data_IF_298181782754
#
_entry.id   IF_298181782754
#
_cell.length_a   1.000
_cell.length_b   1.000
_cell.length_c   1.000
_cell.angle_alpha   90.00
_cell.angle_beta   90.00
_cell.angle_gamma   90.00
#
_symmetry.space_group_name_H-M   'P 1'
#
loop_
_entity.id
_entity.type
_entity.pdbx_description
1 polymer ?
#
# COMPACT_ATOMS: atom_id res chain seq x y z
N UNK A 1 23.58 0.04 -58.46
CA UNK A 1 23.51 0.93 -58.21
C UNK A 1 22.29 0.73 -57.06
N UNK A 2 21.15 0.45 -57.80
CA UNK A 2 20.12 -0.07 -56.46
C UNK A 2 19.70 -0.58 -55.46
N UNK A 3 20.68 -2.01 -55.02
CA UNK A 3 21.30 -2.67 -53.97
C UNK A 3 22.13 -2.00 -52.98
N UNK A 4 22.85 -1.04 -53.32
CA UNK A 4 23.41 -0.20 -52.60
C UNK A 4 22.81 0.76 -51.52
N UNK A 5 22.00 1.43 -52.16
CA UNK A 5 20.64 2.33 -52.04
C UNK A 5 19.72 1.42 -50.77
N UNK A 6 19.45 0.30 -51.35
CA UNK A 6 18.38 -0.64 -50.35
C UNK A 6 19.20 -0.84 -49.27
N UNK A 7 20.64 -1.76 -49.41
CA UNK A 7 21.28 -1.52 -47.96
C UNK A 7 21.84 -0.81 -46.65
N UNK A 8 21.99 0.74 -47.70
CA UNK A 8 22.25 1.68 -46.83
C UNK A 8 20.81 2.30 -45.61
N UNK A 9 19.85 2.18 -46.79
CA UNK A 9 18.52 2.75 -46.26
C UNK A 9 17.76 1.57 -45.39
N UNK A 10 17.78 0.66 -45.05
CA UNK A 10 17.75 -0.64 -44.26
C UNK A 10 19.02 -0.46 -43.04
N UNK A 11 19.85 -0.89 -43.26
CA UNK A 11 21.20 0.16 -41.99
C UNK A 11 20.99 1.54 -41.56
N UNK A 12 19.96 2.31 -42.22
CA UNK A 12 19.41 3.61 -41.60
C UNK A 12 18.65 3.32 -40.19
N UNK A 13 17.35 2.33 -41.23
CA UNK A 13 16.67 1.86 -40.07
C UNK A 13 16.68 1.28 -38.91
N UNK A 14 17.59 0.57 -39.16
CA UNK A 14 18.42 -0.16 -38.05
C UNK A 14 19.08 0.43 -37.02
N UNK A 15 19.38 1.43 -37.45
CA UNK A 15 20.23 2.80 -36.41
C UNK A 15 19.38 3.13 -35.71
N UNK A 16 18.25 3.78 -36.49
CA UNK A 16 16.93 4.20 -36.19
C UNK A 16 16.38 3.64 -34.93
N UNK A 17 16.12 2.59 -34.93
CA UNK A 17 15.03 1.18 -34.68
C UNK A 17 16.04 1.29 -32.72
N UNK A 18 17.58 1.16 -33.30
CA UNK A 18 18.49 0.79 -32.27
C UNK A 18 18.59 2.02 -31.22
N UNK A 19 18.29 3.20 -31.89
CA UNK A 19 18.35 4.33 -30.78
C UNK A 19 17.53 5.29 -30.46
N UNK A 20 16.44 3.98 -30.44
CA UNK A 20 14.96 4.16 -29.66
C UNK A 20 15.05 3.39 -28.34
N UNK A 21 16.66 2.88 -28.16
CA UNK A 21 16.42 2.26 -26.50
C UNK A 21 16.25 3.75 -25.45
N UNK A 22 14.63 3.87 -25.11
CA UNK A 22 14.64 4.53 -23.68
C UNK A 22 15.63 4.68 -23.16
N UNK A 23 16.23 5.38 -22.57
CA UNK A 23 17.21 5.60 -21.79
C UNK A 23 16.59 5.21 -20.27
N UNK A 24 17.02 4.18 -19.68
CA UNK A 24 16.88 3.60 -18.45
C UNK A 24 16.94 4.93 -17.82
N UNK A 25 16.05 5.22 -17.51
CA UNK A 25 15.52 5.96 -15.96
C UNK A 25 16.22 5.42 -15.09
N UNK A 26 17.80 5.84 -14.69
CA UNK A 26 18.14 5.26 -13.07
C UNK A 26 17.64 5.12 -12.17
N UNK A 27 16.94 4.84 -11.29
CA UNK A 27 16.24 5.50 -9.71
C UNK A 27 17.74 5.28 -8.98
N UNK A 28 17.23 6.40 -8.44
CA UNK A 28 17.81 6.60 -6.92
C UNK A 28 17.79 6.09 -5.95
N UNK A 29 18.91 5.08 -5.53
CA UNK A 29 18.65 4.91 -3.85
C UNK A 29 18.41 5.67 -2.56
N UNK A 30 17.27 5.79 -2.15
CA UNK A 30 16.63 6.38 -0.50
C UNK A 30 16.32 5.78 0.26
N UNK A 31 17.29 5.83 1.40
CA UNK A 31 16.67 5.24 2.61
C UNK A 31 15.71 5.57 3.09
N UNK A 32 15.02 5.02 3.54
CA UNK A 32 13.66 5.62 4.42
C UNK A 32 13.30 4.23 5.72
N UNK A 33 13.14 5.46 6.50
CA UNK A 33 13.04 4.59 8.03
C UNK A 33 11.32 4.51 8.03
N UNK A 34 10.73 3.83 8.96
CA UNK A 34 9.43 3.73 9.09
C UNK A 34 9.61 3.97 10.27
N UNK A 35 8.83 5.47 10.67
CA UNK A 35 8.84 5.43 11.86
C UNK A 35 7.36 5.61 12.67
N UNK A 36 6.22 5.55 12.24
CA UNK A 36 4.99 5.58 12.95
C UNK A 36 3.91 4.70 11.85
N UNK A 37 2.77 4.71 12.28
CA UNK A 37 1.38 4.59 11.91
C UNK A 37 0.62 5.58 11.99
N UNK A 38 0.22 5.99 10.81
CA UNK A 38 -0.52 7.61 10.36
C UNK A 38 -1.86 7.54 11.01
N UNK A 39 -2.92 8.06 10.82
CA UNK A 39 -4.17 8.16 10.97
C UNK A 39 -5.16 6.91 10.29
N UNK A 40 -5.63 5.79 11.02
CA UNK A 40 -5.94 4.30 10.10
C UNK A 40 -7.46 5.02 10.53
N UNK A 41 -7.90 4.82 9.37
CA UNK A 41 -9.23 5.38 8.55
C UNK A 41 -9.80 4.33 8.40
N UNK A 42 -11.61 4.00 8.87
CA UNK A 42 -12.65 3.49 8.06
C UNK A 42 -13.21 4.34 6.44
N UNK A 43 -13.36 3.42 5.70
CA UNK A 43 -13.60 4.37 4.61
C UNK A 43 -14.83 3.23 3.93
N UNK A 44 -15.96 3.98 3.41
CA UNK A 44 -16.83 3.45 2.73
C UNK A 44 -16.49 3.20 1.16
N UNK A 45 -16.11 2.19 0.51
CA UNK A 45 -16.48 1.76 -0.79
C UNK A 45 -17.35 1.51 -2.03
N UNK A 46 -18.68 1.80 -1.70
CA UNK A 46 -19.63 1.55 -2.32
C UNK A 46 -19.31 2.58 -3.68
N UNK A 47 -18.94 3.37 -3.53
CA UNK A 47 -18.94 4.33 -4.66
C UNK A 47 -18.35 3.94 -5.87
N UNK A 48 -17.31 4.91 -6.79
CA UNK A 48 -15.97 5.08 -7.60
C UNK A 48 -15.27 5.09 -6.84
N UNK A 49 -14.85 6.02 -5.75
CA UNK A 49 -13.94 6.10 -4.87
C UNK A 49 -14.49 5.83 -3.71
N UNK A 50 -13.19 5.25 -2.71
CA UNK A 50 -13.06 4.98 -1.46
C UNK A 50 -13.45 6.54 -0.73
N UNK A 51 -14.40 6.91 0.50
CA UNK A 51 -14.50 8.17 1.15
C UNK A 51 -14.79 7.72 2.77
N UNK A 52 -14.75 8.78 3.35
CA UNK A 52 -15.09 8.68 4.60
C UNK A 52 -16.81 8.48 4.64
N UNK A 53 -16.69 7.35 5.91
CA UNK A 53 -17.91 6.95 6.42
C UNK A 53 -19.13 8.21 6.66
N UNK A 54 -20.39 8.40 6.25
CA UNK A 54 -20.98 9.33 6.42
C UNK A 54 -21.56 9.06 7.90
N UNK A 55 -21.48 9.63 9.10
CA UNK A 55 -22.10 9.47 10.52
C UNK A 55 -21.12 8.49 11.40
N UNK A 56 -20.00 8.21 10.51
CA UNK A 56 -19.54 6.60 11.04
C UNK A 56 -20.35 5.68 11.05
N UNK A 57 -21.07 5.54 10.00
CA UNK A 57 -21.88 4.39 9.51
C UNK A 57 -21.41 4.04 8.06
N UNK A 58 -21.23 2.43 8.31
CA UNK A 58 -20.82 1.75 6.87
C UNK A 58 -21.28 1.14 6.20
N UNK A 59 -21.82 0.33 5.48
CA UNK A 59 -22.34 -0.87 5.10
C UNK A 59 -21.07 -2.03 5.02
N UNK A 60 -21.13 -3.44 5.86
CA UNK A 60 -20.45 -3.73 5.52
C UNK A 60 -19.46 -4.63 4.58
N UNK A 61 -20.48 -4.93 3.20
CA UNK A 61 -20.24 -5.38 2.23
C UNK A 61 -19.23 -3.91 1.50
N UNK A 62 -19.05 -2.90 1.73
CA UNK A 62 -18.67 -1.83 1.13
C UNK A 62 -17.48 -1.52 2.20
N UNK A 63 -17.13 -1.86 3.33
CA UNK A 63 -16.12 -1.75 4.66
C UNK A 63 -14.57 -1.95 4.04
N UNK A 64 -14.10 -0.49 4.25
CA UNK A 64 -12.30 -0.53 3.99
C UNK A 64 -11.83 0.13 5.00
N UNK A 65 -10.88 -0.08 5.74
CA UNK A 65 -9.53 0.26 6.56
C UNK A 65 -8.45 0.51 5.65
N UNK A 66 -8.28 1.99 6.00
CA UNK A 66 -7.29 2.37 5.58
C UNK A 66 -6.06 2.97 6.48
N UNK A 67 -4.86 2.27 6.51
CA UNK A 67 -3.73 2.23 7.24
C UNK A 67 -2.42 3.19 6.18
N UNK A 68 -2.17 4.18 6.78
CA UNK A 68 -0.50 4.97 6.18
C UNK A 68 0.19 4.47 7.18
N UNK A 69 0.98 4.57 6.60
CA UNK A 69 2.64 4.44 7.01
C UNK A 69 3.16 5.67 7.32
N UNK A 70 4.24 5.84 8.33
CA UNK A 70 4.72 6.88 8.12
C UNK A 70 5.68 6.54 7.66
N UNK A 71 6.75 7.55 7.18
CA UNK A 71 8.29 7.51 6.98
C UNK A 71 9.29 8.68 6.60
N UNK A 72 10.44 8.35 7.28
CA UNK A 72 11.31 9.72 7.35
C UNK A 72 12.26 9.05 6.09
N UNK A 73 12.45 10.35 5.16
CA UNK A 73 13.49 9.84 4.59
C UNK A 73 15.08 10.57 4.26
N UNK A 74 15.92 9.88 4.46
CA UNK A 74 17.14 10.35 4.50
C UNK A 74 17.92 11.12 3.65
N UNK A 75 16.87 11.71 2.72
CA UNK A 75 17.33 13.05 1.90
C UNK A 75 16.40 13.36 1.30
N UNK A 76 16.00 14.80 1.09
CA UNK A 76 15.23 15.65 0.24
C UNK A 76 14.63 15.03 -0.84
N UNK A 77 13.35 15.12 -1.12
CA UNK A 77 12.67 14.22 -1.83
C UNK A 77 12.58 15.37 -3.08
N UNK A 78 13.65 15.55 -4.21
CA UNK A 78 13.24 16.30 -5.38
C UNK A 78 12.60 15.91 -6.64
N UNK A 79 11.37 16.73 -6.81
CA UNK A 79 10.34 16.53 -8.08
C UNK A 79 10.79 16.21 -9.30
N UNK A 80 10.28 15.20 -10.19
CA UNK A 80 10.53 15.01 -11.04
C UNK A 80 11.79 14.02 -11.42
N UNK A 81 12.28 13.48 -10.11
CA UNK A 81 13.43 12.39 -9.53
C UNK A 81 12.74 10.98 -9.48
N UNK A 82 13.20 9.98 -10.67
CA UNK A 82 12.83 8.74 -10.07
C UNK A 82 13.66 8.17 -8.40
N UNK A 83 13.00 7.74 -7.54
CA UNK A 83 13.53 7.09 -6.51
C UNK A 83 13.11 5.87 -6.22
N UNK A 84 14.28 4.90 -6.02
CA UNK A 84 14.16 3.56 -5.45
C UNK A 84 13.87 3.69 -3.49
N UNK A 85 13.18 3.58 -2.78
CA UNK A 85 12.84 3.41 -1.65
C UNK A 85 12.92 2.41 -1.23
N UNK A 86 14.32 2.50 -0.21
CA UNK A 86 14.60 1.29 0.65
C UNK A 86 14.45 1.34 2.05
N UNK A 87 13.56 0.62 2.27
CA UNK A 87 13.54 0.21 4.29
C UNK A 87 14.89 -0.02 4.78
N UNK A 88 15.07 1.07 5.46
CA UNK A 88 16.53 0.82 6.99
C UNK A 88 15.93 -0.58 7.51
N UNK A 89 14.93 -0.66 7.85
CA UNK A 89 14.42 -2.06 8.60
C UNK A 89 12.89 -2.43 7.68
N UNK A 90 13.19 -3.59 7.12
CA UNK A 90 11.68 -4.05 6.78
C UNK A 90 10.48 -4.54 7.05
N UNK A 91 9.64 -4.45 7.48
CA UNK A 91 8.26 -4.65 7.88
C UNK A 91 8.40 -6.62 7.63
N UNK A 92 8.38 -7.03 9.21
CA UNK A 92 8.18 -8.33 9.60
C UNK A 92 6.40 -8.84 9.53
N UNK A 93 6.01 -8.13 10.27
CA UNK A 93 4.29 -8.54 10.18
C UNK A 93 3.58 -7.16 10.02
N UNK A 94 2.14 -7.61 10.04
CA UNK A 94 1.62 -6.76 10.55
C UNK A 94 0.01 -7.16 11.02
N UNK A 95 -0.53 -6.89 11.92
CA UNK A 95 -1.71 -7.24 12.56
C UNK A 95 -2.98 -6.49 13.08
N UNK A 96 -4.22 -6.78 12.81
CA UNK A 96 -5.18 -5.84 12.89
C UNK A 96 -6.05 -6.74 13.87
N UNK A 97 -5.99 -5.89 15.14
CA UNK A 97 -6.41 -6.54 16.38
C UNK A 97 -8.57 -6.10 16.16
N UNK A 98 -9.22 -6.74 16.71
CA UNK A 98 -10.22 -6.37 16.32
C UNK A 98 -10.58 -6.14 18.15
N UNK A 99 -10.77 -4.56 18.56
CA UNK A 99 -11.30 -4.21 19.85
C UNK A 99 -12.53 -4.64 20.55
N UNK A 100 -13.67 -5.18 19.33
CA UNK A 100 -15.00 -5.51 19.92
C UNK A 100 -15.02 -6.73 18.95
N UNK A 101 -15.95 -7.36 19.16
CA UNK A 101 -16.06 -8.82 18.76
C UNK A 101 -16.35 -8.81 17.62
N UNK A 102 -15.45 -9.06 16.11
CA UNK A 102 -15.57 -9.08 15.26
C UNK A 102 -16.82 -9.73 14.38
N UNK A 103 -16.72 -11.41 15.00
CA UNK A 103 -18.03 -12.46 15.38
C UNK A 103 -18.16 -13.02 16.09
N UNK A 104 -18.54 -14.61 15.89
CA UNK A 104 -18.82 -14.89 17.62
C UNK A 104 -17.56 -16.14 17.56
N UNK A 105 -17.02 -16.25 16.62
CA UNK A 105 -15.27 -16.94 16.63
C UNK A 105 -14.55 -16.22 16.82
N UNK A 106 -14.58 -14.60 16.64
CA UNK A 106 -13.62 -13.94 16.75
C UNK A 106 -13.82 -13.09 17.98
N UNK A 107 -13.80 -13.18 19.26
CA UNK A 107 -14.14 -11.91 20.10
C UNK A 107 -12.86 -11.07 20.09
N UNK A 108 -13.41 -9.89 20.94
CA UNK A 108 -12.53 -8.64 21.05
C UNK A 108 -10.98 -9.33 21.75
N UNK A 109 -9.94 -8.68 21.50
CA UNK A 109 -8.78 -9.24 21.53
C UNK A 109 -7.97 -10.08 20.49
N UNK A 110 -8.99 -10.58 19.72
CA UNK A 110 -8.03 -11.40 18.17
C UNK A 110 -7.78 -10.74 17.03
N UNK A 111 -6.94 -10.93 16.38
CA UNK A 111 -6.32 -10.67 15.73
C UNK A 111 -6.52 -11.18 14.32
N UNK A 112 -7.42 -10.17 13.60
CA UNK A 112 -8.50 -10.54 12.22
C UNK A 112 -7.57 -10.50 11.47
N UNK A 113 -6.45 -9.93 11.32
CA UNK A 113 -5.75 -9.79 9.61
C UNK A 113 -6.09 -10.43 8.62
N UNK A 114 -6.14 -12.07 9.08
CA UNK A 114 -5.95 -12.84 8.11
C UNK A 114 -7.51 -12.50 7.15
N UNK A 115 -8.53 -12.38 8.10
CA UNK A 115 -9.85 -12.55 7.49
C UNK A 115 -9.84 -10.78 6.56
N UNK A 116 -9.29 -10.22 6.68
CA UNK A 116 -8.68 -8.38 5.44
C UNK A 116 -8.07 -9.49 4.44
N UNK A 117 -7.93 -8.73 3.60
CA UNK A 117 -7.06 -8.48 2.29
C UNK A 117 -6.49 -7.08 1.34
N UNK A 118 -5.54 -7.09 1.11
CA UNK A 118 -5.31 -5.54 0.37
C UNK A 118 -6.57 -5.52 -0.77
N UNK A 119 -6.69 -4.72 -0.77
CA UNK A 119 -7.70 -4.06 -2.06
C UNK A 119 -7.73 -2.62 -2.68
N UNK A 120 -7.89 -2.32 -3.12
CA UNK A 120 -7.16 -2.61 -4.68
C UNK A 120 -5.89 -3.41 -4.68
N UNK A 121 -5.70 -4.26 -5.69
CA UNK A 121 -4.65 -5.09 -5.86
C UNK A 121 -3.19 -4.36 -6.17
N UNK A 122 -3.85 -3.27 -6.87
CA UNK A 122 -3.17 -2.59 -7.53
C UNK A 122 -3.24 -0.94 -7.15
N UNK A 123 -3.13 -0.26 -6.55
CA UNK A 123 -2.95 1.31 -6.20
C UNK A 123 -1.83 1.87 -6.58
N UNK A 124 -1.97 3.73 -6.74
CA UNK A 124 -0.33 4.14 -6.98
C UNK A 124 -0.07 4.29 -5.18
N UNK A 125 -0.66 4.52 -4.52
CA UNK A 125 -0.20 4.69 -3.23
C UNK A 125 -0.25 2.98 -1.91
N UNK A 126 -0.51 2.06 -2.31
CA UNK A 126 -0.95 1.11 -1.99
C UNK A 126 0.63 0.51 -1.87
N UNK A 127 1.00 0.31 -0.77
CA UNK A 127 2.16 -0.62 -0.06
C UNK A 127 2.43 -2.08 -0.66
N UNK A 128 3.35 -1.97 -1.61
CA UNK A 128 3.47 -3.37 -1.94
C UNK A 128 5.61 -3.60 -1.84
N UNK A 129 6.19 -4.93 -1.78
CA UNK A 129 7.05 -5.15 -1.50
C UNK A 129 8.14 -4.64 -0.44
N UNK A 130 6.94 -4.33 0.67
CA UNK A 130 7.86 -4.13 1.89
C UNK A 130 8.95 -4.86 2.77
N UNK A 131 8.11 -6.28 2.49
CA UNK A 131 9.12 -7.67 2.61
C UNK A 131 10.33 -8.09 2.32
N UNK A 132 10.54 -7.03 0.64
CA UNK A 132 12.38 -7.59 0.13
C UNK A 132 12.68 -6.36 0.46
N UNK A 133 12.84 -5.06 1.33
CA UNK A 133 13.80 -3.73 1.48
C UNK A 133 13.06 -3.15 0.90
N UNK A 134 11.85 -2.81 -0.62
CA UNK A 134 11.47 -1.91 -0.96
C UNK A 134 9.96 -1.28 -0.87
N UNK A 135 9.97 -0.35 -0.83
CA UNK A 135 8.38 0.30 -0.59
C UNK A 135 8.26 1.42 -2.17
N UNK A 136 6.69 0.72 -2.23
CA UNK A 136 6.44 1.78 -3.30
C UNK A 136 4.93 1.62 -2.61
N UNK A 137 4.23 2.99 -2.73
CA UNK A 137 3.51 3.30 -1.81
C UNK A 137 3.82 3.86 -0.22
N UNK A 138 2.86 3.87 0.70
CA UNK A 138 2.54 4.04 1.80
C UNK A 138 1.83 3.65 3.04
N UNK A 139 0.91 3.09 2.19
CA UNK A 139 -0.65 3.37 2.47
C UNK A 139 -1.20 1.22 2.81
N UNK A 140 -1.99 0.79 3.41
CA UNK A 140 -2.37 -0.40 3.50
C UNK A 140 -3.83 0.04 3.23
N UNK A 141 -4.73 -0.72 1.79
CA UNK A 141 -5.89 -0.36 1.83
C UNK A 141 -6.23 -1.87 1.90
N UNK A 142 -7.11 -2.09 3.45
CA UNK A 142 -7.58 -3.40 3.22
C UNK A 142 -9.17 -4.00 3.15
N UNK A 143 -9.68 -4.83 3.02
CA UNK A 143 -11.04 -4.84 3.10
C UNK A 143 -11.54 -6.26 3.45
N UNK A 144 -12.68 -6.69 4.45
CA UNK A 144 -13.07 -7.72 4.30
C UNK A 144 -13.17 -8.94 3.70
N UNK A 145 -12.68 -9.78 3.56
CA UNK A 145 -12.96 -11.23 3.17
C UNK A 145 -14.17 -12.15 3.58
N UNK A 146 -14.01 -12.40 5.38
CA UNK A 146 -15.11 -12.48 6.33
C UNK A 146 -15.80 -11.26 6.44
N UNK A 147 -17.39 -11.27 6.32
CA UNK A 147 -17.82 -10.15 6.95
C UNK A 147 -17.82 -9.91 8.25
N UNK A 148 -17.58 -9.05 9.14
CA UNK A 148 -17.67 -8.54 9.98
C UNK A 148 -19.57 -8.92 10.64
N UNK A 149 -19.82 -9.18 11.98
CA UNK A 149 -20.87 -8.93 12.46
C UNK A 149 -21.83 -7.21 12.22
N UNK A 150 -22.91 -7.16 12.21
CA UNK A 150 -23.19 -5.89 12.26
C UNK A 150 -23.15 -5.70 13.89
N UNK A 151 -22.72 -4.03 13.71
CA UNK A 151 -22.72 -3.09 14.86
C UNK A 151 -21.57 -2.53 14.92
N UNK A 152 -21.21 -2.17 16.37
CA UNK A 152 -20.16 -1.29 16.62
C UNK A 152 -18.56 -1.79 16.80
N UNK A 153 -17.47 -1.49 15.93
CA UNK A 153 -16.50 -2.00 15.67
C UNK A 153 -15.37 -1.13 15.88
N UNK A 154 -14.06 -1.47 16.60
CA UNK A 154 -12.76 -0.64 16.55
C UNK A 154 -11.87 -1.83 16.26
N UNK A 155 -10.53 -1.38 15.77
CA UNK A 155 -9.43 -1.55 15.27
C UNK A 155 -8.52 -0.96 16.31
N UNK A 156 -6.97 -2.01 16.55
CA UNK A 156 -6.11 -1.91 16.81
C UNK A 156 -4.80 -2.25 16.07
N UNK A 157 -4.32 -1.36 15.51
CA UNK A 157 -3.05 -1.99 13.99
C UNK A 157 -1.76 -2.15 14.70
N UNK A 158 -1.29 -3.18 14.53
CA UNK A 158 0.03 -2.94 14.70
C UNK A 158 0.94 -3.76 13.55
N UNK A 159 2.28 -2.58 13.54
CA UNK A 159 3.09 -3.02 12.69
C UNK A 159 4.17 -3.43 13.45
N UNK A 160 5.02 -4.53 13.16
CA UNK A 160 6.67 -5.29 13.70
C UNK A 160 7.06 -5.03 12.59
N UNK A 161 8.56 -4.43 12.80
CA UNK A 161 9.94 -4.21 11.59
C UNK A 161 10.43 -5.74 12.10
N UNK A 162 11.61 -6.05 11.14
CA UNK A 162 12.37 -7.63 11.06
C UNK A 162 13.49 -7.37 12.64
N UNK A 163 13.79 -5.69 12.69
CA UNK A 163 14.47 -5.96 13.80
C UNK A 163 13.78 -5.90 15.24
N UNK A 164 12.51 -5.68 14.80
CA UNK A 164 11.80 -5.89 16.15
C UNK A 164 10.63 -5.02 16.73
N UNK A 165 10.85 -3.79 15.99
CA UNK A 165 10.08 -2.45 16.60
C UNK A 165 9.10 -2.64 16.53
N UNK A 166 7.97 -1.95 16.83
CA UNK A 166 6.31 -2.03 17.60
C UNK A 166 5.82 -0.18 17.02
N UNK A 167 5.26 -0.40 15.74
CA UNK A 167 4.43 0.67 15.87
C UNK A 167 2.30 0.13 16.09
N UNK A 168 1.63 1.30 16.84
CA UNK A 168 0.47 0.72 17.52
C UNK A 168 -0.49 1.93 17.04
N UNK A 169 -1.58 1.85 16.75
CA UNK A 169 -2.74 2.47 16.14
C UNK A 169 -3.89 2.16 16.51
N UNK A 170 -4.38 2.62 17.15
CA UNK A 170 -6.08 1.99 17.37
C UNK A 170 -6.91 3.07 15.83
N UNK A 171 -8.29 2.86 15.61
CA UNK A 171 -9.43 3.55 14.81
C UNK A 171 -10.19 4.03 15.92
N UNK A 172 -10.92 5.05 15.31
CA UNK A 172 -12.07 5.43 15.90
C UNK A 172 -13.32 4.74 15.79
N UNK A 173 -14.18 4.65 16.54
CA UNK A 173 -15.19 3.63 16.32
C UNK A 173 -16.24 3.47 15.07
N UNK A 174 -16.75 2.62 14.49
CA UNK A 174 -17.57 2.77 13.17
C UNK A 174 -18.35 1.92 13.48
N UNK A 175 -19.58 2.26 13.09
CA UNK A 175 -20.89 0.99 12.79
C UNK A 175 -20.88 0.55 11.63
N UNK A 176 -20.72 -0.75 11.58
CA UNK A 176 -21.22 -1.61 10.65
C UNK A 176 -22.46 -2.87 10.08
N UNK A 177 -23.55 -2.29 8.83
CA UNK A 177 -24.65 -2.52 9.24
C UNK A 177 -24.47 -3.73 7.83
#
# INVERSE_FOLDING_TARGET
MKNKLSVLLALLFLLCTAMCCEEFEEYIPCQVTLTGIGKVEHLDNAGSVPVAPVGGVVSRQAYMLRIPLDFEYEKEIVEGTYYEYILTDTIANIQIISLTAYDESHPAGTDVNELFMNYPLRQEDQLTDYKYGYTYGTVFYKIPRTLPQAGVHRFKVVVTTRKGEEFTKETDEITMQ
#
